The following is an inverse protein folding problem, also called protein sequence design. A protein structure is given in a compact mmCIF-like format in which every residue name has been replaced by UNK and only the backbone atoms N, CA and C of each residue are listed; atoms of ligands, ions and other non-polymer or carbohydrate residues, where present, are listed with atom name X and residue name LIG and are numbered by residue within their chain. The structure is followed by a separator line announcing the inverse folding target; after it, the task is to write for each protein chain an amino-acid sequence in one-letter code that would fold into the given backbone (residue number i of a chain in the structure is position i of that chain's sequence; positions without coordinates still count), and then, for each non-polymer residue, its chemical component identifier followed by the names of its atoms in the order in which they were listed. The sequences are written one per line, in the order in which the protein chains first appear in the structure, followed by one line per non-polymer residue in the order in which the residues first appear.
data_IF_434026313208
#
_entry.id   IF_434026313208
#
_cell.length_a   1.000
_cell.length_b   1.000
_cell.length_c   1.000
_cell.angle_alpha   90.00
_cell.angle_beta   90.00
_cell.angle_gamma   90.00
#
_symmetry.space_group_name_H-M   'P 1'
#
loop_
_entity.id
_entity.type
_entity.pdbx_description
1 polymer ?
#
# COMPACT_ATOMS: atom_id res chain seq x y z
N UNK A 1 3.38 -32.50 9.15
CA UNK A 1 3.81 -31.55 8.76
C UNK A 1 3.36 -30.71 7.26
N UNK A 2 3.57 -31.26 6.23
CA UNK A 2 3.55 -30.27 5.22
C UNK A 2 2.41 -29.50 5.14
N UNK A 3 1.23 -30.21 5.86
CA UNK A 3 0.07 -29.30 5.34
C UNK A 3 0.37 -27.81 6.65
N UNK A 4 1.42 -27.89 7.47
CA UNK A 4 1.72 -27.14 8.18
C UNK A 4 2.26 -26.19 7.56
N UNK A 5 3.58 -26.51 6.74
CA UNK A 5 4.42 -25.38 6.43
C UNK A 5 2.74 -24.92 5.19
N UNK A 6 1.94 -25.39 4.43
CA UNK A 6 1.32 -25.08 3.53
C UNK A 6 0.16 -23.70 3.94
N UNK A 7 0.26 -24.46 5.52
CA UNK A 7 -1.05 -22.84 6.33
C UNK A 7 0.55 -21.52 6.28
N UNK A 8 1.53 -22.14 7.00
CA UNK A 8 2.14 -20.71 7.19
C UNK A 8 2.27 -19.99 5.82
N UNK A 9 2.53 -20.93 4.40
CA UNK A 9 2.51 -20.12 3.67
C UNK A 9 1.06 -19.39 3.05
N UNK A 10 0.64 -19.56 3.32
CA UNK A 10 -0.61 -18.86 3.10
C UNK A 10 -0.92 -17.50 4.29
N UNK A 11 -0.41 -18.23 5.54
CA UNK A 11 -0.29 -16.77 6.08
C UNK A 11 0.82 -15.69 5.85
N UNK A 12 2.03 -16.12 5.36
CA UNK A 12 2.83 -15.28 4.54
C UNK A 12 2.44 -14.52 3.36
N UNK A 13 1.66 -15.07 2.48
CA UNK A 13 0.97 -14.83 1.14
C UNK A 13 -0.13 -13.31 1.60
N UNK A 14 -0.48 -13.40 2.71
CA UNK A 14 -1.56 -12.39 3.34
C UNK A 14 -0.62 -11.23 4.08
N UNK A 15 0.50 -11.46 3.78
CA UNK A 15 1.71 -10.22 4.39
C UNK A 15 2.42 -9.89 3.26
N UNK A 16 2.70 -8.61 3.18
CA UNK A 16 3.71 -7.85 2.10
C UNK A 16 4.23 -6.33 1.85
N UNK A 17 4.88 -6.32 2.04
CA UNK A 17 6.28 -5.11 2.56
C UNK A 17 5.03 -4.10 1.69
N UNK A 18 5.47 -3.12 2.31
CA UNK A 18 4.50 -1.80 1.90
C UNK A 18 4.70 -1.15 0.75
N UNK A 19 6.56 -1.27 0.53
CA UNK A 19 6.54 -0.58 -0.70
C UNK A 19 6.21 -1.71 -2.29
N UNK A 20 5.95 -2.86 -1.73
CA UNK A 20 5.56 -3.98 -2.60
C UNK A 20 4.09 -4.02 -3.09
N UNK A 21 3.46 -3.23 -1.86
CA UNK A 21 1.95 -3.15 -2.06
C UNK A 21 1.74 -2.18 -2.75
N UNK A 22 2.35 -0.94 -2.36
CA UNK A 22 2.31 0.08 -3.36
C UNK A 22 2.35 -0.05 -4.79
N UNK A 23 3.55 -0.81 -5.03
CA UNK A 23 3.41 -1.15 -6.36
C UNK A 23 2.45 -2.19 -7.15
N UNK A 24 2.26 -2.93 -6.52
CA UNK A 24 1.25 -4.24 -7.21
C UNK A 24 -0.54 -3.40 -7.22
N UNK A 25 -0.46 -2.36 -6.75
CA UNK A 25 -1.63 -1.57 -6.16
C UNK A 25 -2.10 -0.87 -7.27
N UNK A 26 -0.91 -0.47 -7.49
CA UNK A 26 -1.11 0.54 -8.59
C UNK A 26 -0.88 1.51 -8.41
N UNK A 27 -1.48 2.26 -6.93
CA UNK A 27 -0.90 3.31 -6.29
C UNK A 27 0.40 4.10 -6.49
N UNK A 28 0.97 3.54 -6.88
CA UNK A 28 2.61 4.07 -7.20
C UNK A 28 2.97 3.19 -8.35
N UNK A 29 3.76 3.83 -9.16
CA UNK A 29 4.21 2.97 -10.46
C UNK A 29 5.78 2.36 -10.35
N UNK A 30 6.21 2.57 -9.08
CA UNK A 30 7.29 1.90 -9.47
C UNK A 30 7.97 1.63 -7.86
N UNK A 31 8.35 0.54 -7.68
CA UNK A 31 8.95 0.45 -6.27
C UNK A 31 9.81 1.09 -5.63
N UNK A 32 10.44 1.36 -6.60
CA UNK A 32 11.46 2.50 -5.86
C UNK A 32 11.17 3.44 -5.78
N UNK A 33 10.00 3.87 -6.51
CA UNK A 33 9.23 5.41 -5.82
C UNK A 33 8.56 5.16 -4.44
N UNK A 34 7.69 4.22 -4.80
CA UNK A 34 7.30 3.85 -3.17
C UNK A 34 8.15 3.72 -2.32
N UNK A 35 9.59 3.08 -2.77
CA UNK A 35 10.45 2.87 -1.11
C UNK A 35 10.90 4.45 -0.87
N UNK A 36 11.47 5.01 -1.85
CA UNK A 36 11.79 6.56 -1.69
C UNK A 36 10.40 7.29 -0.85
N UNK A 37 9.29 7.23 -1.37
CA UNK A 37 7.81 7.76 -0.66
C UNK A 37 7.92 7.46 1.03
N UNK A 38 8.21 6.23 1.09
CA UNK A 38 7.94 5.57 2.84
C UNK A 38 9.29 6.10 3.32
N UNK A 39 10.06 6.56 2.74
CA UNK A 39 11.58 6.91 3.59
C UNK A 39 11.58 8.62 4.19
N UNK A 40 11.01 9.11 2.85
CA UNK A 40 10.32 10.50 3.03
C UNK A 40 8.91 10.77 3.96
N UNK A 41 8.50 9.87 4.56
CA UNK A 41 7.71 9.78 5.22
C UNK A 41 6.14 10.38 5.16
N UNK A 42 6.09 10.41 3.80
CA UNK A 42 4.90 10.22 2.79
C UNK A 42 3.92 9.44 2.65
N UNK A 43 4.14 8.34 3.71
CA UNK A 43 2.98 7.21 3.42
C UNK A 43 3.09 6.63 4.61
N UNK A 44 1.97 6.85 5.43
CA UNK A 44 1.60 6.08 6.24
C UNK A 44 0.61 5.07 6.45
N UNK A 45 0.73 4.09 7.54
CA UNK A 45 0.38 2.75 7.66
C UNK A 45 -0.47 2.95 9.04
N UNK A 46 -2.00 3.09 9.14
CA UNK A 46 -2.84 3.24 10.21
C UNK A 46 -2.40 3.94 11.23
N UNK A 47 -1.93 5.39 10.44
CA UNK A 47 -1.87 6.86 11.27
C UNK A 47 -0.63 6.95 11.75
N UNK A 48 0.46 5.95 11.40
CA UNK A 48 1.87 6.31 11.66
C UNK A 48 3.02 6.04 10.66
N UNK A 49 3.99 6.92 10.29
CA UNK A 49 4.68 6.75 9.45
C UNK A 49 5.27 5.21 9.29
N UNK A 50 6.08 4.73 8.14
CA UNK A 50 6.25 3.48 7.95
C UNK A 50 7.46 3.36 7.02
N UNK A 51 8.05 2.36 7.42
CA UNK A 51 9.12 1.95 6.63
C UNK A 51 8.70 1.10 5.32
N UNK A 52 9.56 1.16 4.38
CA UNK A 52 9.03 0.58 3.12
C UNK A 52 8.58 -0.84 3.35
N UNK A 53 9.61 -1.62 4.47
CA UNK A 53 9.90 -2.96 4.58
C UNK A 53 8.34 -3.70 5.46
N UNK A 54 7.57 -2.33 6.44
CA UNK A 54 6.50 -2.69 6.93
C UNK A 54 5.91 -3.34 6.25
N UNK A 55 5.15 -4.34 6.99
CA UNK A 55 4.40 -5.55 6.18
C UNK A 55 3.02 -5.42 6.23
N UNK A 56 2.17 -5.56 5.10
CA UNK A 56 0.48 -4.99 5.01
C UNK A 56 -0.22 -6.03 5.29
N UNK A 57 -1.45 -5.84 5.84
CA UNK A 57 -2.11 -6.95 6.07
C UNK A 57 -3.81 -6.43 5.85
N UNK A 58 -4.40 -7.17 5.07
CA UNK A 58 -6.26 -7.10 5.34
C UNK A 58 -6.66 -5.88 6.46
N UNK A 59 -6.93 -4.94 6.28
CA UNK A 59 -7.97 -4.31 6.84
C UNK A 59 -6.64 -3.22 7.22
N UNK A 60 -5.82 -2.99 6.68
CA UNK A 60 -4.56 -1.71 6.70
C UNK A 60 -5.35 -0.57 6.00
N UNK A 61 -5.02 0.67 6.71
CA UNK A 61 -4.96 1.90 6.28
C UNK A 61 -4.12 2.25 5.87
N UNK A 62 -4.03 2.55 4.40
CA UNK A 62 -2.59 3.33 4.25
C UNK A 62 -2.98 4.96 3.96
N UNK A 63 -2.33 5.78 3.81
CA UNK A 63 -2.25 7.07 3.43
C UNK A 63 -1.15 7.35 2.78
N UNK A 64 -1.05 8.25 1.84
CA UNK A 64 -0.23 8.91 1.17
C UNK A 64 -0.30 9.84 0.01
N UNK A 65 0.50 10.65 -0.47
CA UNK A 65 0.64 11.76 -1.09
C UNK A 65 1.10 10.95 -2.66
N UNK A 66 -0.22 11.74 -3.59
CA UNK A 66 0.30 11.79 -4.66
C UNK A 66 -0.12 12.82 -5.50
N UNK A 67 1.28 13.48 -6.10
CA UNK A 67 0.85 14.52 -6.38
C UNK A 67 0.29 15.32 -5.44
N UNK A 68 -0.69 16.61 -5.76
CA UNK A 68 -1.17 16.91 -5.01
C UNK A 68 -2.40 16.82 -4.25
N UNK A 69 -2.78 15.16 -4.65
CA UNK A 69 -3.15 14.54 -3.15
C UNK A 69 -3.01 13.77 -2.35
N UNK A 70 -4.15 14.01 -1.22
CA UNK A 70 -3.85 12.90 -0.42
C UNK A 70 -4.71 11.80 -0.27
N UNK A 71 -4.26 10.65 -0.23
CA UNK A 71 -5.79 9.37 -0.20
C UNK A 71 -5.24 8.70 0.63
N UNK A 72 -6.51 7.87 1.25
CA UNK A 72 -6.89 6.92 2.07
C UNK A 72 -7.10 5.86 1.92
N UNK A 73 -6.68 4.55 1.61
CA UNK A 73 -7.33 3.50 1.10
C UNK A 73 -7.16 2.54 2.44
N UNK A 74 -7.87 1.52 2.08
CA UNK A 74 -8.19 0.16 2.92
C UNK A 74 -7.50 -0.80 2.05
N UNK A 75 -7.01 -1.94 2.74
CA UNK A 75 -6.74 -3.15 2.31
C UNK A 75 -7.56 -4.08 2.06
N UNK A 76 -7.90 -4.31 0.77
CA UNK A 76 -9.11 -5.70 0.96
C UNK A 76 -8.21 -6.71 0.51
N UNK A 77 -7.31 -7.05 -0.31
CA UNK A 77 -6.60 -8.32 -0.81
C UNK A 77 -4.99 -7.98 -0.65
N UNK A 78 -4.66 -8.95 -0.23
CA UNK A 78 -3.10 -9.10 -0.87
C UNK A 78 -2.55 -9.66 -1.93
N UNK A 79 -2.25 -9.16 -2.46
CA UNK A 79 -1.70 -10.32 -3.94
C UNK A 79 -0.57 -11.14 -3.43
N UNK A 80 -0.86 -12.59 -3.88
CA UNK A 80 0.40 -13.22 -3.67
C UNK A 80 1.22 -13.57 -4.95
N UNK A 81 0.41 -12.88 -5.82
CA UNK A 81 1.55 -13.27 -7.28
C UNK A 81 0.85 -11.51 -8.15
N UNK A 82 1.84 -11.32 -9.15
CA UNK A 82 1.67 -10.06 -9.53
C UNK A 82 0.28 -9.87 -10.58
N UNK A 83 -0.21 -8.79 -10.39
CA UNK A 83 -2.05 -8.79 -10.64
C UNK A 83 -1.59 -7.72 -11.96
N UNK A 84 -2.54 -7.70 -12.77
CA UNK A 84 -3.18 -7.01 -13.91
C UNK A 84 -2.99 -5.83 -13.55
N UNK A 85 -3.32 -4.46 -13.73
CA UNK A 85 -3.58 -3.45 -14.12
C UNK A 85 -5.45 -3.39 -13.43
N UNK A 86 -6.21 -4.27 -14.16
CA UNK A 86 -6.84 -3.93 -14.10
C UNK A 86 -7.77 -4.86 -12.14
N UNK A 87 -6.60 -5.72 -12.37
CA UNK A 87 -7.04 -6.24 -11.06
C UNK A 87 -6.23 -5.57 -9.80
N UNK A 88 -5.45 -4.47 -9.81
CA UNK A 88 -5.26 -4.01 -8.83
C UNK A 88 -6.20 -3.10 -8.18
N UNK A 89 -6.86 -2.98 -8.82
CA UNK A 89 -7.95 -1.65 -8.20
C UNK A 89 -8.74 -2.71 -7.03
N UNK A 90 -8.58 -4.10 -7.10
CA UNK A 90 -9.68 -4.97 -6.28
C UNK A 90 -8.50 -4.97 -5.06
N UNK A 91 -7.28 -4.25 -4.58
CA UNK A 91 -7.10 -4.45 -3.85
C UNK A 91 -6.96 -4.44 -2.32
N UNK A 92 -7.95 -3.22 -3.00
CA UNK A 92 -8.19 -1.69 -2.43
C UNK A 92 -9.53 -1.21 -2.31
N UNK A 93 -9.65 -0.42 -1.09
CA UNK A 93 -10.64 0.53 -1.24
C UNK A 93 -10.37 1.80 -1.13
N UNK A 94 -11.06 3.21 -1.88
CA UNK A 94 -10.36 4.43 -1.31
C UNK A 94 -11.45 4.62 -0.43
N UNK A 95 -10.50 5.77 0.61
CA UNK A 95 -11.31 5.66 1.88
C UNK A 95 -11.83 7.12 1.80
N UNK A 96 -11.11 8.06 1.15
CA UNK A 96 -10.95 9.43 1.84
C UNK A 96 -9.48 9.60 0.58
N UNK A 97 -10.48 11.17 0.06
CA UNK A 97 -9.22 11.53 -0.89
C UNK A 97 -9.52 12.98 -1.21
N UNK A 98 -8.23 13.90 -0.91
CA UNK A 98 -8.52 15.38 -0.65
C UNK A 98 -7.32 15.87 -1.64
N UNK A 99 -7.61 17.11 -2.19
CA UNK A 99 -6.61 18.06 -2.69
C UNK A 99 -5.94 18.59 -1.28
N UNK A 100 -4.71 18.76 -1.65
CA UNK A 100 -4.01 19.26 -0.53
C UNK A 100 -3.41 20.96 -1.33
N UNK A 101 -4.41 21.69 -0.39
CA UNK A 101 -3.82 22.84 -0.95
C UNK A 101 -2.70 23.61 -0.27
N UNK A 102 -2.51 24.06 -1.48
CA UNK A 102 -1.31 25.17 -1.36
C UNK A 102 -1.29 26.59 -0.82
N UNK A 103 -1.00 26.67 0.85
CA UNK A 103 -1.08 27.86 0.71
C UNK A 103 -0.35 29.27 -0.54
N UNK A 104 0.27 28.92 -1.00
CA UNK A 104 1.06 29.95 -2.34
C UNK A 104 0.15 30.26 -3.12
N UNK A 105 -0.78 29.27 -3.10
CA UNK A 105 -2.01 29.50 -4.33
C UNK A 105 -2.55 31.03 -3.73
N UNK A 106 -2.27 31.49 -2.68
CA UNK A 106 -3.07 32.64 -2.29
C UNK A 106 -2.38 33.82 -2.51
#
# INVERSE_FOLDING_TARGET
MKEDQRTKKTAFENKKRLDVFLKASCLVSRRTVANHMCEAGLVKLNGGTAKPAKEVKIGDVIELRRGNKEIAIRVLEIPDKQFSKKQARKLYEIISEKLIENDLDL
#
